data_IF_229310323171
#
_entry.id   IF_229310323171
#
_cell.length_a   1.000
_cell.length_b   1.000
_cell.length_c   1.000
_cell.angle_alpha   90.00
_cell.angle_beta   90.00
_cell.angle_gamma   90.00
#
_symmetry.space_group_name_H-M   'P 1'
#
loop_
_entity.id
_entity.type
_entity.pdbx_description
1 polymer ?
#
# COMPACT_ATOMS: atom_id res chain seq x y z
N UNK A 1 -12.83 25.88 5.92
CA UNK A 1 -13.02 27.44 5.55
C UNK A 1 -11.78 27.01 4.40
N UNK A 2 -12.24 28.38 3.08
CA UNK A 2 -12.18 27.82 1.69
C UNK A 2 -10.78 29.13 1.99
N UNK A 3 -9.38 28.70 1.65
CA UNK A 3 -8.03 29.66 0.93
C UNK A 3 -8.26 29.95 0.02
N UNK A 4 -8.61 31.35 -0.38
CA UNK A 4 -8.31 31.92 -1.69
C UNK A 4 -7.26 32.78 -2.09
N UNK A 5 -6.70 32.76 -3.47
CA UNK A 5 -5.72 33.97 -3.81
C UNK A 5 -6.33 35.28 -4.63
N UNK A 6 -6.82 36.11 -3.38
CA UNK A 6 -6.72 37.14 -4.44
C UNK A 6 -5.26 37.86 -5.07
N UNK A 7 -5.57 37.81 -6.37
CA UNK A 7 -4.85 38.76 -7.17
C UNK A 7 -5.15 40.15 -8.00
N UNK A 8 -4.75 41.11 -7.90
CA UNK A 8 -5.36 42.42 -8.46
C UNK A 8 -4.33 42.64 -9.26
N UNK A 9 -5.01 42.80 -10.38
CA UNK A 9 -3.97 43.91 -11.68
C UNK A 9 -4.76 45.52 -11.92
N UNK A 10 -3.93 46.19 -11.39
CA UNK A 10 -4.36 47.62 -11.88
C UNK A 10 -3.36 47.56 -13.14
N UNK A 11 -4.45 48.63 -14.42
CA UNK A 11 -3.63 49.28 -15.01
C UNK A 11 -4.06 50.78 -15.20
N UNK A 12 -3.03 51.30 -14.69
CA UNK A 12 -2.88 53.16 -14.82
C UNK A 12 -2.18 53.29 -15.64
N UNK A 13 -3.23 54.86 -16.61
CA UNK A 13 -2.25 55.44 -17.59
C UNK A 13 -1.25 56.32 -16.83
N UNK A 14 -0.24 56.10 -17.44
CA UNK A 14 0.95 56.61 -16.94
C UNK A 14 1.04 58.19 -17.04
N UNK A 15 0.24 59.37 -17.70
CA UNK A 15 0.25 60.44 -18.11
C UNK A 15 -0.71 61.03 -17.10
N UNK A 16 -1.64 60.29 -16.95
CA UNK A 16 -2.89 61.12 -16.17
C UNK A 16 -2.98 60.62 -14.87
N UNK A 17 -2.48 59.74 -14.84
CA UNK A 17 -3.14 59.05 -13.45
C UNK A 17 -4.46 58.02 -13.10
N UNK A 18 -4.59 57.95 -14.02
CA UNK A 18 -6.30 57.54 -14.49
C UNK A 18 -6.14 55.68 -14.70
N UNK A 19 -6.99 55.32 -13.17
CA UNK A 19 -7.66 53.98 -13.63
C UNK A 19 -8.06 53.61 -14.72
N UNK A 20 -7.60 52.64 -15.42
CA UNK A 20 -8.11 52.27 -16.82
C UNK A 20 -8.30 51.50 -16.45
N UNK A 21 -8.04 50.26 -16.29
CA UNK A 21 -8.69 48.80 -15.03
C UNK A 21 -8.29 48.30 -13.89
N UNK A 22 -9.09 47.88 -13.71
CA UNK A 22 -9.50 46.85 -12.12
C UNK A 22 -10.25 46.07 -12.38
N UNK A 23 -9.00 44.88 -12.29
CA UNK A 23 -9.56 43.55 -11.98
C UNK A 23 -9.40 42.65 -11.15
N UNK A 24 -9.81 41.96 -10.31
CA UNK A 24 -9.83 40.89 -9.63
C UNK A 24 -9.96 39.63 -9.53
N UNK A 25 -8.81 38.90 -9.69
CA UNK A 25 -9.15 37.17 -10.03
C UNK A 25 -9.25 36.95 -8.96
N UNK A 26 -10.36 36.11 -8.31
CA UNK A 26 -10.29 35.32 -7.23
C UNK A 26 -9.99 33.86 -7.73
N UNK A 27 -9.07 33.60 -7.78
CA UNK A 27 -8.85 32.08 -7.63
C UNK A 27 -8.97 31.43 -6.38
N UNK A 28 -10.12 30.61 -6.46
CA UNK A 28 -10.95 29.87 -5.39
C UNK A 28 -10.11 28.49 -5.76
N UNK A 29 -9.02 28.64 -4.56
CA UNK A 29 -8.35 26.87 -4.52
C UNK A 29 -9.58 26.39 -3.76
N UNK A 30 -10.22 25.41 -4.40
CA UNK A 30 -11.03 24.23 -3.98
C UNK A 30 -10.01 23.26 -3.67
N UNK A 31 -9.99 23.36 -2.43
CA UNK A 31 -8.77 21.95 -2.08
C UNK A 31 -9.23 20.88 -2.28
N UNK A 32 -8.62 20.44 -3.29
CA UNK A 32 -8.48 18.49 -4.03
C UNK A 32 -8.95 17.45 -2.59
N UNK A 33 -10.01 16.92 -2.69
CA UNK A 33 -10.57 15.93 -1.75
C UNK A 33 -9.35 15.59 -1.53
N UNK A 34 -8.87 15.06 -0.51
CA UNK A 34 -7.55 14.12 0.13
C UNK A 34 -7.62 13.17 -0.55
N UNK A 35 -7.06 12.53 -1.07
CA UNK A 35 -7.05 11.64 -1.96
C UNK A 35 -7.31 10.13 -1.04
N UNK A 36 -8.18 9.40 -1.81
CA UNK A 36 -8.27 7.81 -0.98
C UNK A 36 -7.22 7.01 -0.80
N UNK A 37 -7.57 6.08 0.65
CA UNK A 37 -6.58 5.39 0.87
C UNK A 37 -5.96 4.69 -0.68
N UNK A 38 -5.15 4.04 -1.01
CA UNK A 38 -4.52 3.43 -1.92
C UNK A 38 -3.65 2.00 -1.14
N UNK A 39 -3.69 0.88 -2.25
CA UNK A 39 -1.86 0.31 -2.31
C UNK A 39 -2.20 -0.06 -3.59
N UNK A 40 -0.82 -0.20 -4.05
CA UNK A 40 -0.19 -0.36 -5.48
C UNK A 40 -0.42 -1.92 -5.74
N UNK A 41 -0.97 -2.52 -6.83
CA UNK A 41 -0.71 -3.49 -7.62
C UNK A 41 -0.10 -3.77 -8.63
N UNK A 42 1.00 -4.56 -8.43
CA UNK A 42 1.59 -4.75 -9.44
C UNK A 42 1.12 -5.95 -10.66
N UNK A 43 1.25 -5.86 -11.73
CA UNK A 43 1.09 -6.85 -12.51
C UNK A 43 2.14 -7.72 -13.21
N UNK A 44 3.26 -7.67 -13.08
CA UNK A 44 4.33 -8.58 -13.66
C UNK A 44 4.25 -9.80 -13.29
N UNK A 45 4.22 -9.76 -11.60
CA UNK A 45 3.68 -11.08 -10.84
C UNK A 45 2.37 -11.76 -10.72
N UNK A 46 1.67 -11.46 -11.18
CA UNK A 46 0.44 -12.18 -11.43
C UNK A 46 0.02 -13.81 -11.30
N UNK A 47 1.03 -14.65 -11.78
CA UNK A 47 1.08 -15.48 -11.71
C UNK A 47 1.15 -16.51 -10.56
N UNK A 48 1.78 -15.82 -9.58
CA UNK A 48 1.35 -16.16 -8.02
C UNK A 48 -0.31 -15.78 -7.46
N UNK A 49 -0.92 -15.57 -8.15
CA UNK A 49 -2.51 -15.43 -7.47
C UNK A 49 -3.26 -16.49 -8.60
N UNK A 50 -2.50 -17.35 -9.57
CA UNK A 50 -2.93 -18.64 -10.19
C UNK A 50 -3.86 -19.66 -9.30
N UNK A 51 -4.96 -19.99 -9.59
CA UNK A 51 -5.60 -21.12 -8.80
C UNK A 51 -6.15 -20.54 -7.33
N UNK A 52 -5.86 -19.34 -6.91
CA UNK A 52 -6.88 -18.73 -6.38
C UNK A 52 -8.42 -19.08 -6.08
N UNK A 53 -9.11 -19.57 -5.56
CA UNK A 53 -10.69 -19.45 -5.14
C UNK A 53 -10.77 -18.07 -5.01
N UNK A 54 -12.36 -17.64 -5.49
CA UNK A 54 -12.99 -16.25 -4.96
C UNK A 54 -13.01 -16.23 -3.60
N UNK A 55 -13.11 -16.81 -2.35
CA UNK A 55 -13.06 -16.88 -1.61
C UNK A 55 -11.41 -16.00 -0.97
N UNK A 56 -10.80 -17.28 -1.21
CA UNK A 56 -9.21 -16.62 -1.01
C UNK A 56 -8.90 -15.48 -1.74
N UNK A 57 -9.32 -14.86 -2.87
CA UNK A 57 -9.04 -13.63 -3.17
C UNK A 57 -9.78 -12.58 -3.02
N UNK A 58 -10.70 -12.72 -2.39
CA UNK A 58 -11.42 -11.92 -1.12
C UNK A 58 -10.70 -11.64 -0.27
N UNK A 59 -10.27 -13.03 0.67
CA UNK A 59 -9.28 -13.06 1.90
C UNK A 59 -8.02 -12.14 1.37
N UNK A 60 -7.58 -12.19 0.48
CA UNK A 60 -5.97 -11.30 -0.06
C UNK A 60 -6.69 -9.95 -0.18
N UNK A 61 -7.53 -9.45 -0.63
CA UNK A 61 -7.73 -8.80 -0.66
C UNK A 61 -7.77 -7.24 0.41
N UNK A 62 -8.52 -8.04 1.52
CA UNK A 62 -8.92 -7.60 2.87
C UNK A 62 -7.41 -7.24 3.56
N UNK A 63 -6.22 -8.18 3.30
CA UNK A 63 -5.08 -8.29 3.77
C UNK A 63 -4.32 -7.44 3.16
N UNK A 64 -4.30 -6.73 1.74
CA UNK A 64 -3.99 -6.15 1.16
C UNK A 64 -4.41 -4.42 1.40
N UNK A 65 -5.83 -4.58 1.86
CA UNK A 65 -6.30 -3.04 2.39
C UNK A 65 -5.70 -2.98 3.97
N UNK A 66 -5.36 -3.87 4.26
CA UNK A 66 -4.96 -3.86 6.43
C UNK A 66 -3.62 -3.59 6.31
N UNK A 67 -2.63 -3.75 5.33
CA UNK A 67 -1.48 -3.58 4.81
C UNK A 67 -0.80 -2.43 5.54
N UNK A 68 0.17 -1.92 6.06
CA UNK A 68 0.52 -0.91 6.61
C UNK A 68 1.79 -0.44 5.51
N UNK A 69 2.26 0.65 5.99
CA UNK A 69 3.62 1.20 4.58
C UNK A 69 4.91 0.02 4.39
N UNK A 70 4.90 -0.42 5.98
CA UNK A 70 5.67 -1.55 5.70
C UNK A 70 5.63 -3.41 4.91
N UNK A 71 4.17 -2.64 4.48
CA UNK A 71 3.33 -4.37 4.31
C UNK A 71 3.49 -5.31 4.92
N UNK A 72 3.56 -5.10 6.24
CA UNK A 72 2.99 -5.73 7.13
C UNK A 72 1.64 -5.59 7.53
N UNK A 73 0.88 -6.68 7.97
CA UNK A 73 -0.37 -6.97 8.21
C UNK A 73 -0.55 -8.09 9.56
N UNK A 74 -0.94 -8.21 10.54
CA UNK A 74 -1.70 -8.18 11.87
C UNK A 74 -2.56 -8.72 12.22
N UNK A 75 -2.59 -10.50 12.14
CA UNK A 75 -3.61 -11.38 12.12
C UNK A 75 -4.04 -12.14 13.24
N UNK A 76 -3.80 -11.82 14.21
CA UNK A 76 -4.73 -12.46 15.87
C UNK A 76 -5.63 -13.04 15.38
N UNK A 77 -6.48 -13.66 15.94
CA UNK A 77 -7.40 -14.41 16.22
C UNK A 77 -8.77 -13.48 15.36
N UNK A 78 -9.05 -12.51 16.74
CA UNK A 78 -9.96 -11.38 16.44
C UNK A 78 -9.99 -10.67 14.96
N UNK A 79 -8.58 -10.56 14.20
CA UNK A 79 -8.76 -9.69 12.79
C UNK A 79 -9.45 -11.06 11.94
N UNK A 80 -9.12 -12.34 11.93
CA UNK A 80 -9.49 -13.17 11.06
C UNK A 80 -10.54 -13.80 11.00
N UNK A 81 -11.77 -13.73 12.63
CA UNK A 81 -12.77 -13.48 12.90
C UNK A 81 -13.37 -12.38 12.13
N UNK A 82 -13.51 -11.62 12.02
CA UNK A 82 -13.48 -10.21 11.08
C UNK A 82 -13.26 -10.23 9.17
N UNK A 83 -12.28 -10.84 9.34
CA UNK A 83 -12.42 -11.04 7.77
C UNK A 83 -13.05 -12.00 7.26
N UNK A 84 -13.00 -13.10 8.42
CA UNK A 84 -14.44 -14.53 8.09
C UNK A 84 -15.70 -14.01 7.95
N UNK A 85 -16.37 -12.97 8.71
CA UNK A 85 -17.56 -12.63 8.63
C UNK A 85 -17.53 -11.93 7.56
N UNK A 86 -16.70 -10.67 7.57
CA UNK A 86 -16.70 -9.57 5.56
C UNK A 86 -16.93 -10.43 4.39
N UNK A 87 -15.98 -11.54 4.53
CA UNK A 87 -15.87 -12.43 3.38
C UNK A 87 -16.74 -13.59 3.28
N UNK A 88 -17.65 -13.99 4.14
CA UNK A 88 -18.85 -14.99 4.24
C UNK A 88 -18.05 -16.01 4.37
N UNK A 89 -17.07 -16.38 5.20
CA UNK A 89 -16.68 -17.35 5.22
C UNK A 89 -15.85 -17.77 6.61
N UNK A 90 -15.88 -19.18 6.79
CA UNK A 90 -15.30 -19.67 8.16
C UNK A 90 -13.79 -19.43 8.53
N UNK A 91 -13.60 -19.10 9.81
CA UNK A 91 -12.45 -18.53 10.50
C UNK A 91 -11.16 -19.73 10.03
N UNK A 92 -11.40 -20.70 9.81
CA UNK A 92 -10.94 -22.48 9.04
C UNK A 92 -10.17 -22.09 7.70
N UNK A 93 -11.48 -21.62 6.45
CA UNK A 93 -10.93 -20.81 5.78
C UNK A 93 -9.84 -19.88 5.19
N UNK A 94 -10.28 -18.95 6.66
CA UNK A 94 -9.16 -17.68 6.63
C UNK A 94 -7.86 -18.37 6.86
N UNK A 95 -7.51 -19.13 8.05
CA UNK A 95 -6.40 -20.10 7.76
C UNK A 95 -5.87 -20.23 7.04
N UNK A 96 -6.64 -21.59 6.41
CA UNK A 96 -6.33 -22.24 5.69
C UNK A 96 -5.83 -21.34 4.17
N UNK A 97 -6.24 -20.61 4.11
CA UNK A 97 -5.97 -19.40 2.75
C UNK A 97 -4.53 -18.58 2.94
N UNK A 98 -4.59 -18.38 4.11
CA UNK A 98 -3.01 -17.80 4.86
C UNK A 98 -2.11 -18.66 4.72
N UNK A 99 -2.04 -20.00 5.21
CA UNK A 99 -1.14 -21.15 4.81
C UNK A 99 -0.83 -21.31 3.67
N UNK A 100 -2.12 -21.20 2.45
CA UNK A 100 -1.67 -21.09 1.44
C UNK A 100 -0.86 -20.11 0.63
N UNK A 101 -1.33 -18.65 0.78
CA UNK A 101 -0.41 -17.90 0.65
C UNK A 101 1.09 -17.54 1.13
N UNK A 102 1.32 -18.00 2.25
CA UNK A 102 2.64 -18.14 2.36
C UNK A 102 3.20 -19.40 1.92
N UNK A 103 2.84 -20.49 1.21
CA UNK A 103 3.45 -21.36 0.50
C UNK A 103 3.66 -21.33 -0.73
N UNK A 104 2.77 -19.75 -1.24
CA UNK A 104 2.84 -19.68 -3.04
C UNK A 104 3.85 -18.40 -2.53
N UNK A 105 4.09 -17.66 -1.88
CA UNK A 105 5.01 -16.42 -1.50
C UNK A 105 4.44 -15.32 -1.73
N UNK A 106 3.30 -15.51 -1.62
CA UNK A 106 2.10 -14.30 -1.48
C UNK A 106 1.94 -13.35 -0.18
N UNK A 107 2.39 -14.46 0.89
CA UNK A 107 3.10 -13.91 2.35
C UNK A 107 4.08 -14.36 3.09
N UNK A 108 4.60 -13.72 3.67
CA UNK A 108 5.83 -14.15 4.65
C UNK A 108 5.24 -13.60 5.71
N UNK A 109 5.53 -14.60 6.74
CA UNK A 109 5.13 -14.98 8.13
C UNK A 109 6.91 -14.18 8.93
N UNK A 110 6.83 -13.15 9.48
CA UNK A 110 7.41 -12.59 10.24
C UNK A 110 8.01 -12.53 11.68
N UNK A 111 6.65 -12.90 12.01
CA UNK A 111 6.20 -13.32 13.60
C UNK A 111 4.98 -13.85 14.21
N UNK A 112 4.84 -14.13 15.38
CA UNK A 112 4.10 -14.49 15.43
C UNK A 112 2.26 -13.51 15.20
N UNK A 113 1.53 -14.12 14.21
CA UNK A 113 0.50 -13.61 13.66
C UNK A 113 0.92 -12.24 13.28
N UNK A 114 2.46 -11.65 12.87
CA UNK A 114 2.91 -10.98 11.88
C UNK A 114 3.00 -11.45 10.58
N UNK A 115 2.52 -10.93 9.06
CA UNK A 115 2.74 -11.41 8.30
C UNK A 115 3.08 -10.20 7.75
N UNK A 116 3.90 -10.02 5.99
CA UNK A 116 4.38 -9.22 5.07
C UNK A 116 3.75 -9.47 3.98
N UNK A 117 2.92 -9.08 2.99
CA UNK A 117 2.56 -9.30 2.00
C UNK A 117 3.56 -8.55 0.65
N UNK A 118 3.68 -9.95 0.01
CA UNK A 118 5.15 -9.75 -1.20
C UNK A 118 5.01 -8.56 -1.91
N UNK A 119 6.46 -7.71 -1.65
CA UNK A 119 5.97 -6.75 -2.28
C UNK A 119 6.27 -6.03 -3.61
N UNK A 120 6.05 -7.76 -4.44
CA UNK A 120 5.97 -7.84 -5.88
C UNK A 120 4.65 -7.92 -6.27
N UNK A 121 3.90 -7.82 -5.31
CA UNK A 121 2.26 -8.01 -5.90
C UNK A 121 1.74 -6.56 -5.18
N UNK A 122 1.79 -6.40 -4.10
CA UNK A 122 0.94 -5.31 -3.49
C UNK A 122 2.05 -4.32 -2.48
N UNK A 123 2.18 -3.43 -2.81
CA UNK A 123 2.92 -2.18 -1.96
C UNK A 123 2.29 -1.02 -1.63
N UNK A 124 2.77 -0.22 -0.90
CA UNK A 124 2.03 1.16 0.16
C UNK A 124 3.68 2.24 -0.30
N UNK A 125 3.33 2.97 -0.16
CA UNK A 125 4.72 4.48 -0.26
C UNK A 125 5.64 4.36 -1.43
N UNK A 126 6.56 5.24 -1.27
CA UNK A 126 7.54 5.53 -2.60
C UNK A 126 8.62 4.52 -2.76
N UNK A 127 8.24 4.37 -4.43
CA UNK A 127 9.20 3.74 -4.91
C UNK A 127 10.27 3.05 -4.35
N UNK A 128 11.42 3.64 -4.06
CA UNK A 128 12.48 3.61 -2.95
C UNK A 128 12.39 2.69 -1.87
N UNK A 129 11.66 2.88 -1.14
CA UNK A 129 11.19 1.94 -0.16
C UNK A 129 10.93 0.36 0.05
N UNK A 130 9.90 0.57 -1.59
CA UNK A 130 9.24 -0.48 -2.59
C UNK A 130 10.08 -1.75 -2.53
N UNK A 131 11.18 -0.68 -3.44
CA UNK A 131 12.26 -1.73 -3.96
C UNK A 131 13.16 -2.51 -3.08
N UNK A 132 13.50 -1.46 -2.37
CA UNK A 132 14.48 -2.42 -0.73
C UNK A 132 13.70 -3.62 -0.18
N UNK A 133 12.18 -2.97 0.59
CA UNK A 133 11.38 -3.92 0.97
C UNK A 133 11.46 -5.36 -0.26
N UNK A 134 11.75 -5.40 -1.75
CA UNK A 134 11.15 -6.64 -2.50
C UNK A 134 12.53 -7.23 -2.01
N UNK A 135 13.45 -6.77 -2.38
CA UNK A 135 15.61 -7.42 -1.87
C UNK A 135 14.92 -8.09 -0.88
N UNK A 136 14.31 -7.43 -0.03
CA UNK A 136 14.58 -7.88 1.56
C UNK A 136 13.32 -9.46 2.40
N UNK A 137 12.53 -9.07 1.08
CA UNK A 137 11.60 -9.86 0.92
C UNK A 137 11.97 -11.23 1.00
N UNK A 138 12.89 -11.65 -0.10
CA UNK A 138 13.56 -12.93 -1.14
C UNK A 138 14.78 -13.46 0.39
N UNK A 139 15.20 -12.23 0.92
CA UNK A 139 16.41 -12.48 2.03
C UNK A 139 16.31 -13.37 3.03
N UNK A 140 16.87 -14.68 3.06
CA UNK A 140 16.26 -15.36 4.20
C UNK A 140 17.61 -15.96 4.74
N UNK A 141 17.95 -14.78 6.63
CA UNK A 141 19.04 -14.78 6.81
C UNK A 141 18.73 -16.37 7.98
N UNK A 142 20.00 -16.90 7.91
CA UNK A 142 20.39 -18.03 8.69
C UNK A 142 20.88 -18.45 10.18
N UNK A 143 20.54 -18.11 11.20
CA UNK A 143 21.84 -18.70 12.19
C UNK A 143 22.07 -20.00 12.09
N UNK A 144 23.62 -20.47 12.19
CA UNK A 144 24.38 -21.69 12.73
C UNK A 144 24.13 -21.58 14.32
N UNK A 145 24.13 -22.88 14.71
CA UNK A 145 24.11 -23.11 16.53
C UNK A 145 25.83 -22.15 16.75
N UNK A 146 26.89 -22.61 15.86
CA UNK A 146 28.11 -21.51 16.40
C UNK A 146 28.06 -19.94 16.29
N UNK A 147 27.08 -19.76 15.59
CA UNK A 147 26.68 -17.99 15.80
C UNK A 147 26.84 -17.69 14.55
N UNK A 148 27.32 -18.01 13.61
CA UNK A 148 27.83 -17.95 12.11
C UNK A 148 25.97 -17.27 11.17
N UNK A 149 26.50 -16.07 10.78
CA UNK A 149 25.40 -15.87 9.57
C UNK A 149 25.27 -16.16 8.08
N UNK A 150 24.39 -16.65 7.77
CA UNK A 150 24.22 -17.05 6.16
C UNK A 150 23.01 -16.29 5.49
N UNK A 151 23.31 -15.66 4.72
CA UNK A 151 22.61 -14.75 4.07
C UNK A 151 22.25 -15.31 2.85
N UNK A 152 20.73 -16.58 2.45
CA UNK A 152 20.56 -16.15 1.13
C UNK A 152 19.50 -15.39 0.80
N UNK A 153 19.91 -14.72 -0.71
CA UNK A 153 19.10 -14.04 -1.60
C UNK A 153 18.64 -14.83 -2.30
N UNK A 154 17.15 -15.58 -2.41
CA UNK A 154 16.95 -16.28 -3.41
C UNK A 154 16.35 -14.73 -4.40
N UNK A 155 17.35 -14.01 -5.65
CA UNK A 155 16.78 -13.23 -6.59
C UNK A 155 16.02 -14.67 -7.91
N UNK A 156 14.96 -14.12 -8.04
CA UNK A 156 14.40 -14.57 -9.32
C UNK A 156 14.59 -14.32 -10.22
N UNK A 157 15.33 -14.38 -11.07
CA UNK A 157 15.50 -13.56 -12.23
C UNK A 157 14.15 -13.22 -12.69
#
# INVERSE_FOLDING_TARGET
MSDYIEKREQVVDKLTSELLSDKTNIIDINRMPVEPGYIKFYIDDLSLLNRLTAGETRILLYLAAGADYSGEVLLPLGIKKRIASSADLSVQAVSNAITKFVSKSILKRTDTSIYELNPDLFARGKWREIRERRKAFYTKITYTPDGQRTVETNLVD
#
